data_IF_166475374256
#
_entry.id   IF_166475374256
#
_cell.length_a   1.000
_cell.length_b   1.000
_cell.length_c   1.000
_cell.angle_alpha   90.00
_cell.angle_beta   90.00
_cell.angle_gamma   90.00
#
_symmetry.space_group_name_H-M   'P 1'
#
loop_
_entity.id
_entity.type
_entity.pdbx_description
1 polymer ?
#
# COMPACT_ATOMS: atom_id res chain seq x y z
N UNK A 1 -15.08 -13.93 17.78
CA UNK A 1 -13.58 -13.53 17.75
C UNK A 1 -13.17 -14.72 16.78
N UNK A 2 -12.46 -14.38 15.91
CA UNK A 2 -11.88 -15.86 14.87
C UNK A 2 -10.45 -15.86 15.92
N UNK A 3 -10.31 -17.49 15.77
CA UNK A 3 -8.74 -17.92 16.39
C UNK A 3 -7.69 -17.11 15.33
N UNK A 4 -6.34 -16.49 16.36
CA UNK A 4 -5.37 -16.16 15.59
C UNK A 4 -4.91 -17.26 14.35
N UNK A 5 -4.80 -16.65 13.60
CA UNK A 5 -3.91 -17.05 12.64
C UNK A 5 -2.43 -17.03 12.40
N UNK A 6 -1.71 -18.61 12.21
CA UNK A 6 -0.18 -18.43 12.09
C UNK A 6 -0.17 -18.45 10.41
N UNK A 7 1.45 -17.40 10.36
CA UNK A 7 2.10 -17.18 8.85
C UNK A 7 2.43 -18.25 8.12
N UNK A 8 2.23 -18.95 7.28
CA UNK A 8 3.25 -19.41 6.45
C UNK A 8 4.05 -18.83 5.69
N UNK A 9 3.82 -17.47 5.13
CA UNK A 9 3.93 -16.95 4.37
C UNK A 9 4.15 -15.30 4.62
N UNK A 10 5.29 -14.37 4.29
CA UNK A 10 4.84 -12.76 4.34
C UNK A 10 4.48 -12.45 3.11
N UNK A 11 3.96 -13.35 2.00
CA UNK A 11 4.07 -12.43 0.88
C UNK A 11 2.72 -11.68 0.97
N UNK A 12 1.29 -11.86 1.54
CA UNK A 12 0.25 -11.28 1.90
C UNK A 12 0.67 -9.75 2.81
N UNK A 13 1.44 -9.75 3.52
CA UNK A 13 1.87 -8.92 4.60
C UNK A 13 3.21 -7.69 3.92
N UNK A 14 3.75 -8.13 2.77
CA UNK A 14 4.33 -7.57 2.00
C UNK A 14 3.95 -6.68 0.34
N UNK A 15 3.05 -7.37 0.41
CA UNK A 15 1.98 -6.76 -0.85
C UNK A 15 1.20 -5.86 -0.01
N UNK A 16 0.50 -5.90 1.00
CA UNK A 16 -0.14 -4.85 1.86
C UNK A 16 0.87 -3.57 1.95
N UNK A 17 2.10 -3.82 2.27
CA UNK A 17 3.07 -2.91 2.72
C UNK A 17 3.93 -2.18 1.17
N UNK A 18 3.63 -2.75 0.36
CA UNK A 18 4.26 -2.36 -0.49
C UNK A 18 3.14 -1.46 -1.56
N UNK A 19 1.62 -1.46 -1.27
CA UNK A 19 0.49 -0.98 -2.01
C UNK A 19 0.25 -0.69 -0.59
N UNK A 20 0.59 0.63 0.50
CA UNK A 20 -0.42 0.81 1.50
C UNK A 20 -2.07 1.14 1.08
N UNK A 21 -3.09 0.83 1.97
CA UNK A 21 -4.57 1.54 1.67
C UNK A 21 -4.45 2.72 2.05
N UNK A 22 -4.95 3.25 1.35
CA UNK A 22 -5.38 5.05 1.61
C UNK A 22 -6.14 5.77 2.80
N UNK A 23 -6.69 4.32 3.53
CA UNK A 23 -7.54 4.54 4.73
C UNK A 23 -7.00 3.77 5.48
N UNK A 24 -6.30 4.04 6.73
CA UNK A 24 -5.82 2.29 7.89
C UNK A 24 -7.48 1.43 8.16
N UNK A 25 -8.71 2.48 8.36
CA UNK A 25 -9.73 1.32 8.56
C UNK A 25 -11.02 1.55 7.37
N UNK A 26 -10.56 0.87 6.12
CA UNK A 26 -11.76 0.82 5.18
C UNK A 26 -12.83 -0.08 5.98
N UNK A 27 -13.47 0.18 5.93
CA UNK A 27 -15.29 -0.23 6.33
C UNK A 27 -15.30 -1.11 5.68
N UNK A 28 -15.18 -1.37 3.76
CA UNK A 28 -15.73 -1.89 2.78
C UNK A 28 -14.41 -3.17 2.85
N UNK A 29 -13.34 -3.10 3.26
CA UNK A 29 -12.44 -4.11 3.19
C UNK A 29 -13.12 -5.27 4.94
N UNK A 30 -12.47 -6.44 3.96
CA UNK A 30 -13.27 -7.48 5.05
C UNK A 30 -12.03 -7.71 6.52
N UNK A 31 -12.52 -7.68 7.49
CA UNK A 31 -11.91 -7.64 8.56
C UNK A 31 -10.63 -8.69 8.72
N UNK A 32 -9.40 -8.42 8.45
CA UNK A 32 -8.39 -9.31 8.97
C UNK A 32 -8.04 -10.07 10.16
N UNK A 33 -8.14 -11.12 9.69
CA UNK A 33 -7.93 -12.40 11.54
C UNK A 33 -6.86 -12.06 11.69
N UNK A 34 -7.21 -11.96 13.23
CA UNK A 34 -5.62 -11.68 14.22
C UNK A 34 -4.40 -12.29 13.80
N UNK A 35 -2.81 -12.00 13.65
CA UNK A 35 -2.18 -12.83 13.19
C UNK A 35 -1.50 -13.23 14.57
N UNK A 36 -0.82 -14.05 14.26
CA UNK A 36 -0.10 -15.00 15.82
C UNK A 36 1.78 -14.45 15.42
N UNK A 37 2.20 -13.71 16.56
CA UNK A 37 4.07 -13.34 16.71
C UNK A 37 4.29 -14.03 17.73
N UNK A 38 5.61 -14.88 17.17
CA UNK A 38 6.32 -15.75 18.30
C UNK A 38 7.22 -14.60 18.36
N UNK A 39 8.07 -14.56 19.85
CA UNK A 39 9.10 -13.96 20.68
C UNK A 39 10.23 -15.14 20.21
N UNK A 40 11.17 -14.46 19.99
CA UNK A 40 12.39 -15.34 20.22
C UNK A 40 13.64 -14.50 20.14
N UNK A 41 14.50 -14.99 20.89
CA UNK A 41 15.91 -13.84 21.17
C UNK A 41 16.88 -14.41 20.14
N UNK A 42 17.49 -13.52 19.29
CA UNK A 42 18.64 -13.45 18.76
C UNK A 42 20.06 -14.02 18.61
N UNK A 43 20.15 -15.69 18.35
CA UNK A 43 21.68 -16.18 18.83
C UNK A 43 22.81 -14.98 18.95
N UNK A 44 23.62 -14.68 20.20
CA UNK A 44 24.63 -14.01 20.15
C UNK A 44 24.60 -12.69 20.69
N UNK A 45 23.51 -11.66 20.88
CA UNK A 45 22.92 -10.73 21.07
C UNK A 45 21.94 -11.02 22.40
N UNK A 46 21.50 -9.90 22.81
CA UNK A 46 20.45 -9.72 23.59
C UNK A 46 19.05 -9.20 22.85
N UNK A 47 19.16 -9.62 22.34
CA UNK A 47 17.60 -8.82 21.18
C UNK A 47 17.11 -9.87 21.12
N UNK A 48 15.62 -9.62 21.10
CA UNK A 48 14.31 -10.35 20.95
C UNK A 48 13.80 -9.82 19.26
N UNK A 49 13.42 -10.98 18.83
CA UNK A 49 12.28 -10.55 17.76
C UNK A 49 10.70 -11.12 17.86
N UNK A 50 9.99 -10.26 17.17
CA UNK A 50 8.66 -10.99 16.65
C UNK A 50 8.19 -11.12 15.22
N UNK A 51 8.60 -12.79 14.89
CA UNK A 51 7.87 -13.21 13.67
C UNK A 51 6.92 -13.60 13.40
N UNK A 52 6.06 -13.56 12.36
CA UNK A 52 4.71 -14.22 12.31
C UNK A 52 4.57 -15.26 11.71
N UNK A 53 6.09 -15.65 11.21
CA UNK A 53 6.39 -17.25 10.86
C UNK A 53 6.99 -17.97 11.91
N UNK A 54 6.23 -19.01 12.04
CA UNK A 54 6.84 -20.38 13.62
C UNK A 54 8.80 -20.36 13.40
N UNK A 55 9.11 -19.56 14.06
CA UNK A 55 10.75 -19.71 14.39
C UNK A 55 11.26 -21.33 14.75
N UNK A 56 12.66 -22.03 14.01
CA UNK A 56 12.53 -22.98 14.65
C UNK A 56 13.06 -23.09 15.75
N UNK A 57 12.98 -24.09 17.00
CA UNK A 57 12.99 -24.14 17.97
C UNK A 57 14.70 -24.09 18.71
N UNK A 58 15.27 -24.78 17.76
CA UNK A 58 16.89 -25.17 18.16
C UNK A 58 17.92 -23.69 17.40
N UNK A 59 17.34 -23.69 16.82
CA UNK A 59 18.28 -22.38 15.84
C UNK A 59 17.79 -22.01 15.33
N UNK A 60 17.38 -20.33 15.71
CA UNK A 60 17.01 -19.10 14.78
C UNK A 60 18.02 -18.41 13.98
N UNK A 61 17.43 -18.93 12.66
CA UNK A 61 18.04 -18.58 11.55
C UNK A 61 18.28 -16.92 10.95
N UNK A 62 19.00 -16.59 10.35
CA UNK A 62 18.95 -14.97 9.84
C UNK A 62 18.20 -14.75 9.17
N UNK A 63 17.50 -15.55 8.51
CA UNK A 63 16.48 -15.36 7.74
C UNK A 63 15.17 -15.15 8.43
N UNK A 64 15.23 -15.44 9.78
CA UNK A 64 14.07 -14.97 10.78
C UNK A 64 14.43 -14.09 11.19
N UNK A 65 15.66 -13.52 11.21
CA UNK A 65 15.67 -12.00 11.93
C UNK A 65 15.62 -11.38 10.65
N UNK A 66 15.80 -11.19 9.43
CA UNK A 66 15.55 -10.57 8.17
C UNK A 66 14.15 -10.21 7.62
N UNK A 67 13.24 -11.72 8.28
CA UNK A 67 11.88 -11.54 7.55
C UNK A 67 10.87 -11.27 9.03
N UNK A 68 11.67 -10.94 10.54
CA UNK A 68 10.74 -10.01 11.71
C UNK A 68 10.06 -9.29 11.24
N UNK A 69 8.91 -8.95 11.92
CA UNK A 69 7.70 -7.86 11.56
C UNK A 69 8.38 -6.86 12.63
N UNK A 70 9.19 -7.08 14.11
CA UNK A 70 9.76 -6.14 15.15
C UNK A 70 11.04 -6.69 15.32
N UNK A 71 11.67 -6.00 15.49
CA UNK A 71 13.07 -6.10 16.20
C UNK A 71 13.40 -5.55 17.68
N UNK A 72 13.40 -5.94 18.67
CA UNK A 72 14.08 -4.97 19.92
C UNK A 72 15.39 -4.99 20.29
N UNK A 73 16.17 -4.05 20.24
CA UNK A 73 17.34 -4.16 20.76
C UNK A 73 17.01 -3.63 22.11
N UNK A 74 18.18 -4.58 22.86
CA UNK A 74 18.44 -4.02 24.36
C UNK A 74 19.49 -3.29 24.25
N UNK A 75 19.56 -1.75 24.83
CA UNK A 75 20.34 -0.93 24.59
C UNK A 75 21.55 -1.39 26.03
N UNK A 76 22.52 -1.87 25.48
CA UNK A 76 23.84 -1.89 26.67
C UNK A 76 24.57 -0.33 26.47
N UNK A 77 25.79 0.07 27.97
CA UNK A 77 25.97 0.67 27.94
C UNK A 77 27.51 1.17 26.19
N UNK A 78 28.32 -0.14 26.36
CA UNK A 78 28.46 -0.06 24.95
C UNK A 78 27.99 0.33 23.70
N UNK A 79 26.73 0.32 23.69
CA UNK A 79 26.37 1.06 22.34
C UNK A 79 26.03 2.39 22.42
N UNK A 80 26.40 2.83 23.31
CA UNK A 80 26.51 4.58 23.75
C UNK A 80 28.24 4.69 23.08
N UNK A 81 28.81 4.31 23.01
CA UNK A 81 30.14 4.45 22.57
C UNK A 81 30.05 3.91 21.14
N UNK A 82 29.13 3.40 20.25
CA UNK A 82 29.26 2.57 18.79
C UNK A 82 28.51 4.46 18.16
N UNK A 83 27.31 4.81 18.84
CA UNK A 83 26.51 5.52 18.67
C UNK A 83 27.10 6.94 18.52
N UNK A 84 28.46 7.15 19.05
CA UNK A 84 29.31 8.36 18.95
C UNK A 84 29.98 8.28 17.89
N UNK A 85 30.37 6.79 17.40
CA UNK A 85 31.76 6.99 16.45
C UNK A 85 30.62 6.83 15.18
N UNK A 86 29.67 6.22 15.00
CA UNK A 86 28.48 6.45 14.04
C UNK A 86 28.11 8.17 13.76
N UNK A 87 28.12 8.87 14.61
CA UNK A 87 27.58 10.44 14.64
C UNK A 87 28.99 10.91 13.84
N UNK A 88 29.99 10.54 14.72
CA UNK A 88 31.65 11.54 13.96
C UNK A 88 31.67 11.47 12.86
N UNK A 89 31.32 10.01 11.94
CA UNK A 89 31.86 9.81 10.75
C UNK A 89 30.35 10.16 9.65
N UNK A 90 29.05 10.98 10.08
CA UNK A 90 28.25 11.62 9.26
C UNK A 90 29.03 12.87 9.30
N UNK A 91 29.50 13.09 7.70
CA UNK A 91 29.73 13.99 7.26
C UNK A 91 28.61 15.09 6.73
N UNK A 92 28.67 16.60 7.35
CA UNK A 92 27.63 17.56 7.23
C UNK A 92 26.77 17.35 5.73
N UNK A 93 25.85 17.31 6.16
CA UNK A 93 25.01 17.01 4.28
C UNK A 93 24.40 18.74 4.63
N UNK A 94 24.88 18.57 2.72
CA UNK A 94 24.76 19.84 2.28
C UNK A 94 23.40 20.66 2.28
N UNK A 95 22.91 21.84 2.92
CA UNK A 95 21.74 22.36 3.39
C UNK A 95 20.87 22.53 1.88
N UNK A 96 19.85 21.15 2.25
CA UNK A 96 19.05 21.25 1.03
C UNK A 96 18.76 22.69 0.46
N UNK A 97 18.33 23.37 -0.62
CA UNK A 97 18.23 23.91 -1.00
C UNK A 97 16.43 24.70 -1.30
N UNK A 98 16.47 25.89 -0.55
CA UNK A 98 15.07 25.93 -0.02
C UNK A 98 14.04 26.02 -1.33
N UNK A 99 13.23 25.45 -1.87
CA UNK A 99 12.34 25.47 -3.26
C UNK A 99 11.54 26.60 -2.36
N UNK A 100 11.59 27.98 -3.31
CA UNK A 100 10.69 29.30 -3.30
C UNK A 100 9.26 29.01 -3.77
N UNK A 101 7.95 28.50 -2.79
CA UNK A 101 6.95 27.96 -3.18
C UNK A 101 6.13 29.47 -3.58
N UNK A 102 6.07 29.39 -4.93
CA UNK A 102 4.52 30.84 -5.48
C UNK A 102 3.63 30.31 -4.82
N UNK A 103 3.04 31.62 -4.50
CA UNK A 103 1.91 31.60 -3.44
C UNK A 103 0.73 31.00 -4.41
N UNK A 104 -0.06 29.92 -3.73
CA UNK A 104 -1.67 29.23 -4.73
C UNK A 104 -2.56 30.37 -5.07
N UNK A 105 -2.62 30.49 -6.44
CA UNK A 105 -3.57 31.27 -7.18
C UNK A 105 -5.37 31.21 -6.01
N UNK A 106 -5.12 32.47 -5.52
CA UNK A 106 -6.23 32.53 -4.93
C UNK A 106 -7.70 33.20 -5.75
N UNK A 107 -7.50 31.63 -6.63
CA UNK A 107 -9.46 32.30 -7.14
C UNK A 107 -9.91 30.87 -7.04
N UNK A 108 -10.67 30.37 -6.09
CA UNK A 108 -11.80 29.88 -6.07
C UNK A 108 -12.31 29.65 -4.70
N UNK A 109 -12.55 31.18 -3.88
CA UNK A 109 -14.09 30.92 -3.07
C UNK A 109 -14.67 30.63 -3.55
N UNK A 110 -15.60 29.42 -2.85
CA UNK A 110 -17.26 29.05 -3.06
C UNK A 110 -18.18 30.03 -2.81
N UNK A 111 -18.53 30.68 -4.18
CA UNK A 111 -19.46 31.41 -3.61
C UNK A 111 -21.05 30.93 -2.92
N UNK A 112 -20.66 30.80 -1.12
CA UNK A 112 -21.85 30.60 -0.69
C UNK A 112 -23.29 31.91 -0.78
N UNK A 113 -23.82 31.79 -1.85
CA UNK A 113 -24.78 32.75 -1.50
C UNK A 113 -25.72 31.77 -0.79
N UNK A 114 -26.58 33.18 0.29
CA UNK A 114 -27.39 32.24 1.41
C UNK A 114 -28.84 33.27 0.90
N UNK A 115 -29.91 32.50 1.06
CA UNK A 115 -30.88 32.89 0.99
C UNK A 115 -31.94 32.10 -0.59
N UNK A 116 -33.14 32.35 -0.37
CA UNK A 116 -34.15 31.13 -0.56
C UNK A 116 -35.11 31.49 -2.25
N UNK A 117 -35.69 30.66 -2.43
CA UNK A 117 -36.95 30.60 -3.40
C UNK A 117 -37.34 30.90 -4.64
N UNK A 118 -37.55 29.35 -4.92
CA UNK A 118 -38.50 29.27 -6.19
C UNK A 118 -38.10 29.52 -7.67
N UNK A 119 -38.68 28.78 -8.47
CA UNK A 119 -37.81 28.22 -9.66
C UNK A 119 -37.59 29.24 -11.58
N UNK A 120 -36.52 28.68 -11.58
CA UNK A 120 -36.41 28.77 -12.96
C UNK A 120 -37.12 27.84 -14.11
N UNK A 121 -38.21 29.10 -14.77
CA UNK A 121 -38.76 28.39 -16.32
C UNK A 121 -37.68 28.36 -17.30
N UNK A 122 -37.45 27.81 -18.33
CA UNK A 122 -36.41 27.48 -19.25
C UNK A 122 -35.60 28.55 -19.96
N UNK A 123 -34.86 28.73 -19.98
CA UNK A 123 -34.13 29.84 -21.17
C UNK A 123 -33.86 29.08 -22.54
N UNK A 124 -33.86 30.30 -23.76
CA UNK A 124 -33.89 29.96 -25.39
C UNK A 124 -33.26 29.26 -25.58
N UNK A 125 -33.49 28.47 -26.97
CA UNK A 125 -32.52 28.27 -27.92
C UNK A 125 -31.54 28.70 -28.19
N UNK A 126 -30.60 28.20 -28.57
CA UNK A 126 -29.03 28.29 -28.72
C UNK A 126 -28.76 27.08 -30.16
N UNK A 127 -28.54 28.10 -31.64
CA UNK A 127 -28.65 26.75 -32.72
C UNK A 127 -27.40 26.49 -32.52
N UNK A 128 -27.66 24.75 -32.46
CA UNK A 128 -26.47 23.99 -33.16
C UNK A 128 -26.71 23.60 -34.37
N UNK A 129 -25.87 24.66 -35.05
CA UNK A 129 -25.85 24.26 -36.68
C UNK A 129 -24.32 23.64 -36.86
N UNK A 130 -24.65 22.26 -36.53
CA UNK A 130 -23.53 21.65 -38.17
C UNK A 130 -23.92 19.98 -38.05
N UNK A 131 -24.47 19.73 -39.42
CA UNK A 131 -25.09 18.31 -39.76
C UNK A 131 -24.18 17.46 -39.75
N UNK A 132 -24.92 16.14 -39.38
CA UNK A 132 -24.36 14.80 -39.66
C UNK A 132 -25.80 13.94 -39.03
N UNK A 133 -26.11 13.05 -39.72
CA UNK A 133 -27.44 11.76 -39.77
C UNK A 133 -26.70 10.66 -38.28
N UNK A 134 -27.92 10.34 -38.10
CA UNK A 134 -27.83 9.62 -36.37
C UNK A 134 -27.50 8.21 -37.14
N UNK A 135 -27.08 6.90 -37.32
CA UNK A 135 -26.82 5.57 -37.02
C UNK A 135 -27.52 4.79 -36.08
N UNK A 136 -28.25 4.00 -35.85
CA UNK A 136 -28.71 3.00 -34.14
C UNK A 136 -27.34 2.54 -33.98
N UNK A 137 -28.21 2.12 -32.30
CA UNK A 137 -26.74 1.18 -31.81
C UNK A 137 -26.63 -0.28 -32.41
N UNK A 138 -25.42 -0.68 -32.22
CA UNK A 138 -25.49 -2.24 -32.46
C UNK A 138 -24.52 -2.91 -31.56
N UNK A 139 -24.96 -3.64 -30.73
CA UNK A 139 -24.91 -4.62 -29.32
C UNK A 139 -23.66 -5.22 -29.49
N UNK A 140 -22.83 -5.43 -27.99
CA UNK A 140 -21.47 -5.79 -28.13
C UNK A 140 -21.14 -7.10 -28.58
N UNK A 141 -19.90 -7.08 -29.23
CA UNK A 141 -18.63 -7.95 -29.61
C UNK A 141 -18.08 -8.70 -28.70
N UNK A 142 -17.86 -10.31 -28.07
CA UNK A 142 -17.62 -10.47 -27.04
C UNK A 142 -15.74 -11.26 -27.32
N UNK A 143 -15.19 -11.43 -26.66
CA UNK A 143 -13.60 -11.45 -26.95
C UNK A 143 -13.91 -12.74 -27.30
N UNK A 144 -12.38 -12.87 -28.32
CA UNK A 144 -12.10 -14.43 -28.92
C UNK A 144 -11.25 -14.93 -27.91
N UNK A 145 -12.33 -16.31 -27.99
CA UNK A 145 -11.39 -17.46 -27.31
C UNK A 145 -10.32 -18.13 -27.47
N UNK A 146 -9.59 -18.75 -26.72
CA UNK A 146 -8.10 -19.32 -27.06
C UNK A 146 -8.12 -20.50 -27.45
N UNK A 147 -7.56 -20.49 -28.85
CA UNK A 147 -7.77 -21.86 -29.82
C UNK A 147 -7.26 -22.98 -28.66
N UNK A 148 -7.85 -24.00 -28.36
CA UNK A 148 -7.46 -25.14 -28.04
C UNK A 148 -6.50 -26.15 -29.22
N UNK A 149 -4.95 -26.36 -28.62
CA UNK A 149 -4.43 -27.14 -29.22
C UNK A 149 -5.04 -28.64 -29.04
N UNK A 150 -5.22 -29.26 -30.24
CA UNK A 150 -5.35 -31.08 -30.36
C UNK A 150 -4.38 -31.62 -29.65
N UNK A 151 -4.48 -32.41 -28.24
CA UNK A 151 -4.01 -33.34 -27.96
C UNK A 151 -4.15 -34.44 -28.65
N UNK A 152 -2.90 -35.10 -29.41
CA UNK A 152 -2.96 -36.73 -29.47
C UNK A 152 -1.93 -36.90 -30.90
N UNK A 153 -0.83 -37.53 -30.50
CA UNK A 153 -0.09 -38.72 -31.11
C UNK A 153 0.35 -39.95 -30.81
N UNK A 154 -0.49 -40.77 -30.20
CA UNK A 154 0.72 -42.01 -29.58
C UNK A 154 1.43 -42.67 -30.98
N UNK A 155 3.00 -42.89 -30.67
CA UNK A 155 3.55 -43.44 -32.17
C UNK A 155 4.38 -44.71 -31.01
N UNK A 156 4.33 -45.85 -31.30
CA UNK A 156 5.08 -47.21 -30.85
C UNK A 156 6.16 -47.43 -30.10
#
# INVERSE_FOLDING_TARGET
>A
MHPPVEAQSLSSLLQIASNPPRYPRNPSEPKRDPLTLYIARVPGSQDIILTPLKPDLKNLKELDVASCLYYFHRDLPSDAALVDELSATHSPHPPTPHIARKPLPTSSAPVITTDPVAPPSPPPHIALTTDAPLEPPRAASPPPKPARRPLNDPIA
#
